data_IF_350063913268
#
_entry.id   IF_350063913268
#
_cell.length_a   1.000
_cell.length_b   1.000
_cell.length_c   1.000
_cell.angle_alpha   90.00
_cell.angle_beta   90.00
_cell.angle_gamma   90.00
#
_symmetry.space_group_name_H-M   'P 1'
#
loop_
_entity.id
_entity.type
_entity.pdbx_description
1 polymer ?
#
# COMPACT_ATOMS: atom_id res chain seq x y z
N UNK A 1 47.44 4.06 17.69
CA UNK A 1 46.60 3.69 16.65
C UNK A 1 45.66 5.07 16.27
N UNK A 2 45.82 5.71 15.11
CA UNK A 2 44.39 6.68 14.78
C UNK A 2 43.43 6.13 14.65
N UNK A 3 42.02 6.22 15.71
CA UNK A 3 40.67 5.72 15.42
C UNK A 3 40.30 6.70 14.76
N UNK A 4 40.06 6.24 13.52
CA UNK A 4 39.48 7.07 12.11
C UNK A 4 38.09 7.68 12.71
N UNK A 5 37.58 8.79 12.65
CA UNK A 5 36.39 8.60 13.11
C UNK A 5 34.91 8.20 12.07
N UNK A 6 34.38 7.35 12.95
CA UNK A 6 33.51 6.69 12.42
C UNK A 6 32.44 7.61 11.79
N UNK A 7 32.34 8.37 10.14
CA UNK A 7 31.07 8.98 10.10
C UNK A 7 29.72 8.77 9.89
N UNK A 8 29.24 8.71 11.21
CA UNK A 8 28.28 8.04 11.49
C UNK A 8 27.23 9.35 10.75
N UNK A 9 27.07 10.28 10.49
CA UNK A 9 25.78 11.06 10.03
C UNK A 9 25.85 11.12 8.13
N UNK A 10 26.45 9.89 7.35
CA UNK A 10 25.70 9.75 5.80
C UNK A 10 25.31 8.63 6.21
N UNK A 11 25.37 7.56 6.75
CA UNK A 11 24.88 6.15 6.74
C UNK A 11 23.03 6.46 6.91
N UNK A 12 23.70 7.18 8.81
CA UNK A 12 22.14 7.13 8.84
C UNK A 12 21.09 8.32 8.17
N UNK A 13 21.25 9.35 7.26
CA UNK A 13 21.14 9.88 6.33
C UNK A 13 19.97 9.20 4.76
N UNK A 14 21.18 8.08 4.53
CA UNK A 14 20.80 7.12 3.42
C UNK A 14 19.58 6.21 3.94
N UNK A 15 19.37 5.67 5.43
CA UNK A 15 18.61 4.91 5.73
C UNK A 15 17.61 5.92 6.16
N UNK A 16 17.19 6.76 6.20
CA UNK A 16 16.07 8.22 6.67
C UNK A 16 15.73 8.27 5.40
N UNK A 17 16.51 8.34 4.11
CA UNK A 17 16.02 8.97 3.04
C UNK A 17 15.18 7.21 2.45
N UNK A 18 15.71 6.07 2.38
CA UNK A 18 15.00 4.92 2.86
C UNK A 18 13.55 4.78 3.09
N UNK A 19 13.48 5.11 4.36
CA UNK A 19 12.45 4.94 5.07
C UNK A 19 10.99 6.10 4.44
N UNK A 20 11.50 7.25 4.07
CA UNK A 20 11.01 8.24 3.92
C UNK A 20 10.30 7.77 2.33
N UNK A 21 11.10 7.16 1.21
CA UNK A 21 10.95 6.78 -0.33
C UNK A 21 9.71 5.10 -0.02
N UNK A 22 10.12 4.47 1.41
CA UNK A 22 8.94 3.89 1.51
C UNK A 22 7.64 3.83 1.66
N UNK A 23 7.34 5.04 3.18
CA UNK A 23 6.65 5.32 3.37
C UNK A 23 5.40 5.82 2.28
N UNK A 24 6.34 7.11 1.79
CA UNK A 24 5.64 7.58 -0.05
C UNK A 24 4.86 6.97 -0.75
N UNK A 25 5.87 5.34 -1.16
CA UNK A 25 5.14 4.57 -1.78
C UNK A 25 3.78 3.88 -1.28
N UNK A 26 3.68 3.46 -0.09
CA UNK A 26 2.79 2.95 1.10
C UNK A 26 1.37 3.78 0.77
N UNK A 27 1.72 5.20 1.39
CA UNK A 27 0.83 6.11 0.97
C UNK A 27 0.15 6.45 -0.36
N UNK A 28 0.85 6.16 -1.49
CA UNK A 28 0.64 6.07 -2.48
C UNK A 28 -0.33 4.73 -3.09
N UNK A 29 -0.10 3.43 -2.55
CA UNK A 29 -0.83 2.49 -2.78
C UNK A 29 -2.13 2.32 -1.84
N UNK A 30 -2.08 2.91 -0.53
CA UNK A 30 -3.43 3.38 0.19
C UNK A 30 -4.36 4.34 -0.98
N UNK A 31 -3.54 5.22 -1.46
CA UNK A 31 -4.57 5.79 -2.17
C UNK A 31 -5.10 5.56 -3.38
N UNK A 32 -4.31 4.84 -3.54
CA UNK A 32 -4.44 4.33 -5.30
C UNK A 32 -5.78 3.51 -4.79
N UNK A 33 -5.93 2.53 -4.35
CA UNK A 33 -7.08 1.37 -4.07
C UNK A 33 -8.56 2.07 -3.96
N UNK A 34 -8.67 3.32 -3.44
CA UNK A 34 -10.30 4.07 -3.40
C UNK A 34 -10.34 4.25 -4.99
N UNK A 35 -9.12 4.16 -6.07
CA UNK A 35 -9.80 4.58 -7.53
C UNK A 35 -10.91 3.82 -8.36
N UNK A 36 -10.67 2.36 -7.55
CA UNK A 36 -11.06 1.31 -8.59
C UNK A 36 -12.84 0.87 -7.88
N UNK A 37 -12.95 1.63 -6.75
CA UNK A 37 -14.64 1.87 -6.03
C UNK A 37 -15.55 2.95 -7.02
N UNK A 38 -16.08 2.17 -7.66
CA UNK A 38 -16.83 2.75 -8.76
C UNK A 38 -18.19 3.36 -8.41
N UNK A 39 -18.95 4.45 -8.44
CA UNK A 39 -20.11 4.85 -7.57
C UNK A 39 -21.37 4.23 -9.10
N UNK A 40 -22.45 3.31 -8.70
CA UNK A 40 -23.06 2.21 -9.51
C UNK A 40 -24.02 3.58 -10.29
N UNK A 41 -23.85 3.15 -11.50
CA UNK A 41 -24.67 3.48 -12.65
C UNK A 41 -26.44 3.20 -12.35
N UNK A 42 -26.85 4.14 -11.75
CA UNK A 42 -28.74 4.04 -11.87
C UNK A 42 -29.34 5.26 -12.73
N UNK A 43 -30.44 4.77 -13.41
CA UNK A 43 -31.29 5.53 -14.37
C UNK A 43 -31.48 6.83 -13.74
N UNK A 44 -31.70 7.79 -14.29
CA UNK A 44 -32.40 9.30 -13.94
C UNK A 44 -33.79 9.34 -13.15
N UNK A 45 -34.58 7.85 -13.30
CA UNK A 45 -35.62 7.97 -12.98
C UNK A 45 -35.80 6.68 -11.77
N UNK A 46 -34.67 5.92 -11.51
CA UNK A 46 -34.48 4.99 -10.70
C UNK A 46 -34.97 5.38 -9.13
N UNK A 47 -35.63 4.70 -8.34
CA UNK A 47 -36.27 4.28 -7.20
C UNK A 47 -35.17 3.96 -6.39
N UNK A 48 -35.26 4.67 -4.62
CA UNK A 48 -34.55 4.16 -4.08
C UNK A 48 -33.90 2.54 -3.83
N UNK A 49 -35.17 1.85 -3.74
CA UNK A 49 -35.00 0.19 -3.48
C UNK A 49 -33.95 -0.19 -4.97
N UNK A 50 -34.23 0.16 -6.42
CA UNK A 50 -33.58 -0.07 -7.25
C UNK A 50 -31.95 0.45 -7.19
N UNK A 51 -31.81 1.62 -6.53
CA UNK A 51 -30.04 2.08 -6.16
C UNK A 51 -29.46 1.52 -5.11
N UNK A 52 -30.28 0.87 -3.70
CA UNK A 52 -30.10 0.15 -3.07
C UNK A 52 -29.44 -1.10 -3.17
N UNK A 53 -29.93 -1.93 -4.02
CA UNK A 53 -29.90 -2.83 -5.05
C UNK A 53 -28.41 -2.83 -5.65
N UNK A 54 -28.38 -1.96 -6.53
CA UNK A 54 -27.63 -1.70 -7.62
C UNK A 54 -26.14 -1.65 -6.37
N UNK A 55 -26.19 -0.70 -4.99
CA UNK A 55 -24.84 -0.88 -4.15
C UNK A 55 -24.72 -2.36 -3.75
N UNK A 56 -26.00 -2.83 -3.20
CA UNK A 56 -25.82 -4.30 -3.00
C UNK A 56 -24.41 -4.99 -3.58
N UNK A 57 -24.69 -4.76 -5.06
CA UNK A 57 -23.62 -5.65 -5.77
C UNK A 57 -22.53 -5.34 -5.64
N UNK A 58 -22.17 -3.93 -5.62
CA UNK A 58 -20.55 -3.24 -5.16
C UNK A 58 -19.73 -3.22 -3.69
N UNK A 59 -20.84 -3.84 -2.81
CA UNK A 59 -19.99 -4.74 -1.56
C UNK A 59 -18.98 -5.48 -1.99
N UNK A 60 -18.92 -6.36 -2.05
CA UNK A 60 -17.41 -7.01 -2.80
C UNK A 60 -16.36 -6.46 -3.06
N UNK A 61 -16.43 -5.02 -3.96
CA UNK A 61 -15.31 -4.41 -4.18
C UNK A 61 -15.11 -3.62 -3.46
N UNK A 62 -15.97 -3.38 -1.93
CA UNK A 62 -15.63 -2.46 -0.89
C UNK A 62 -15.17 -3.48 0.04
N UNK A 63 -15.40 -4.64 -0.07
CA UNK A 63 -15.07 -4.95 1.28
C UNK A 63 -13.59 -5.79 0.70
N UNK A 64 -13.17 -5.88 -0.78
CA UNK A 64 -11.84 -5.75 -1.04
C UNK A 64 -10.83 -5.07 -1.03
N UNK A 65 -11.36 -3.57 -1.10
CA UNK A 65 -10.85 -2.69 -0.75
C UNK A 65 -10.58 -2.16 0.46
N UNK A 66 -11.51 -2.80 1.37
CA UNK A 66 -11.30 -2.27 2.93
C UNK A 66 -10.03 -3.37 3.86
N UNK A 67 -10.28 -4.56 3.18
CA UNK A 67 -9.47 -5.73 3.37
C UNK A 67 -7.72 -5.60 3.08
N UNK A 68 -7.52 -5.07 1.75
CA UNK A 68 -6.66 -4.20 1.18
C UNK A 68 -5.58 -3.23 1.54
N UNK A 69 -6.45 -2.70 2.41
CA UNK A 69 -6.50 -1.34 2.80
C UNK A 69 -5.88 -1.37 4.12
N UNK A 70 -6.42 -2.53 4.96
CA UNK A 70 -5.70 -2.76 6.35
C UNK A 70 -4.23 -3.49 6.23
N UNK A 71 -4.51 -4.48 5.00
CA UNK A 71 -3.37 -5.29 4.80
C UNK A 71 -1.75 -5.14 4.86
N UNK A 72 -2.17 -3.27 3.43
CA UNK A 72 -1.34 -2.13 3.53
C UNK A 72 -0.44 -1.72 4.55
N UNK A 73 -1.18 -1.59 5.54
CA UNK A 73 -1.69 -1.20 6.67
C UNK A 73 -0.11 -1.70 8.03
N UNK A 74 -0.89 -3.15 7.51
CA UNK A 74 -0.14 -3.63 9.11
C UNK A 74 1.64 -4.44 8.40
N UNK A 75 1.13 -3.91 6.77
CA UNK A 75 2.74 -4.44 6.10
C UNK A 75 3.56 -2.99 6.81
N UNK A 76 2.59 -1.87 6.14
CA UNK A 76 3.40 -0.34 6.32
C UNK A 76 4.21 -0.77 8.49
N UNK A 77 2.80 -0.58 8.75
CA UNK A 77 3.15 -1.19 10.37
C UNK A 77 4.63 -1.94 10.81
N UNK A 78 4.42 -2.91 9.98
CA UNK A 78 5.70 -3.78 10.11
C UNK A 78 6.95 -3.29 9.53
N UNK A 79 6.99 -2.64 8.42
CA UNK A 79 7.94 -2.38 8.03
C UNK A 79 9.26 -1.06 8.64
N UNK A 80 7.54 -0.28 9.25
CA UNK A 80 8.18 1.11 10.11
C UNK A 80 8.91 0.26 11.46
N UNK A 81 8.53 -0.82 11.81
CA UNK A 81 8.91 -1.40 13.08
C UNK A 81 9.93 -1.95 12.30
N UNK A 82 10.59 -2.56 11.66
CA UNK A 82 11.82 -3.42 11.44
C UNK A 82 13.12 -2.18 10.99
N UNK A 83 12.50 -0.99 10.41
CA UNK A 83 13.29 -0.21 10.13
C UNK A 83 14.14 0.62 11.13
N UNK A 84 13.52 0.25 12.09
CA UNK A 84 13.78 1.08 13.78
C UNK A 84 14.94 0.44 14.02
N UNK A 85 15.26 -0.92 13.57
CA UNK A 85 16.49 -1.68 13.58
C UNK A 85 17.44 -1.83 12.64
N UNK A 86 17.26 -0.86 11.99
CA UNK A 86 18.44 -0.93 11.20
C UNK A 86 19.27 -0.23 11.31
N UNK A 87 20.82 -0.62 11.85
CA UNK A 87 22.21 0.07 11.49
C UNK A 87 22.77 0.84 10.39
N UNK A 88 22.49 -0.35 9.93
CA UNK A 88 23.52 -0.41 8.85
C UNK A 88 23.01 -0.13 7.27
N UNK A 89 23.03 0.92 6.20
CA UNK A 89 23.01 0.97 4.80
C UNK A 89 23.53 -0.48 3.98
N UNK A 90 23.07 -1.06 3.70
CA UNK A 90 23.94 -1.86 2.21
C UNK A 90 22.92 -1.53 0.49
N UNK A 91 23.75 -2.30 -0.28
CA UNK A 91 22.77 -1.96 -1.85
C UNK A 91 22.00 -3.31 -1.61
N UNK A 92 22.20 -4.26 -0.68
CA UNK A 92 21.42 -5.62 -0.81
C UNK A 92 20.04 -5.36 -0.47
N UNK A 93 20.09 -4.35 0.65
CA UNK A 93 18.77 -4.26 1.86
C UNK A 93 17.60 -3.15 0.95
N UNK A 94 19.16 -2.05 -0.12
CA UNK A 94 17.57 -1.64 -0.87
C UNK A 94 16.91 -2.50 -2.16
N UNK A 95 17.92 -3.40 -2.46
CA UNK A 95 17.07 -4.34 -3.59
C UNK A 95 16.04 -4.94 -3.25
N UNK A 96 16.29 -5.75 -1.70
CA UNK A 96 15.46 -6.19 -1.33
C UNK A 96 14.19 -5.34 -0.86
N UNK A 97 14.16 -4.49 -0.39
CA UNK A 97 12.95 -3.36 -0.45
C UNK A 97 12.47 -2.95 -1.53
N UNK A 98 13.04 -2.57 -2.50
CA UNK A 98 12.77 -2.34 -3.65
C UNK A 98 11.56 -3.12 -4.49
N UNK A 99 12.38 -5.19 -4.18
CA UNK A 99 11.17 -6.33 -4.52
C UNK A 99 9.97 -6.26 -3.62
N UNK A 100 9.96 -5.65 -2.47
CA UNK A 100 9.33 -5.64 -1.38
C UNK A 100 8.19 -4.66 -1.73
N UNK A 101 8.45 -3.18 -2.11
CA UNK A 101 7.57 -2.11 -1.96
C UNK A 101 6.97 -2.46 -3.52
N UNK A 102 7.40 -3.35 -4.44
CA UNK A 102 6.88 -3.66 -5.90
C UNK A 102 5.81 -4.49 -5.31
N UNK A 103 5.54 -5.45 -4.67
CA UNK A 103 4.31 -6.39 -4.00
C UNK A 103 3.52 -5.24 -3.83
N UNK A 104 4.02 -4.17 -2.84
CA UNK A 104 2.75 -3.21 -2.24
C UNK A 104 1.86 -2.36 -3.20
N UNK A 105 3.01 -2.40 -4.63
CA UNK A 105 2.20 -1.53 -5.40
C UNK A 105 1.54 -2.69 -6.15
N UNK A 106 1.50 -3.53 -6.51
CA UNK A 106 0.73 -4.31 -7.44
C UNK A 106 -0.57 -4.70 -6.30
N UNK A 107 -0.48 -4.36 -5.27
CA UNK A 107 -1.59 -5.17 -4.42
C UNK A 107 -3.26 -4.71 -5.20
N UNK A 108 -3.16 -2.98 -5.23
CA UNK A 108 -4.22 -2.45 -5.69
C UNK A 108 -4.93 -3.14 -6.85
N UNK A 109 -4.23 -3.09 -7.58
CA UNK A 109 -4.51 -4.02 -9.21
C UNK A 109 -4.78 -5.10 -8.54
N UNK A 110 -4.23 -6.27 -7.82
CA UNK A 110 -4.69 -7.84 -7.35
C UNK A 110 -6.14 -7.39 -6.69
N UNK A 111 -6.05 -6.77 -6.06
CA UNK A 111 -7.57 -6.42 -5.50
C UNK A 111 -9.11 -5.94 -6.54
N UNK A 112 -8.39 -4.95 -7.16
CA UNK A 112 -9.37 -5.24 -8.31
C UNK A 112 -9.86 -6.43 -8.54
N UNK A 113 -8.82 -6.95 -9.62
CA UNK A 113 -9.50 -8.15 -10.18
C UNK A 113 -9.46 -9.34 -9.20
N UNK A 114 -9.41 -9.11 -7.96
CA UNK A 114 -10.16 -10.34 -7.34
C UNK A 114 -11.79 -9.62 -7.01
N UNK A 115 -12.27 -8.79 -6.69
CA UNK A 115 -13.57 -7.82 -6.27
C UNK A 115 -13.84 -7.83 -7.47
N UNK A 116 -14.02 -8.23 -9.03
CA UNK A 116 -14.49 -7.97 -9.89
C UNK A 116 -14.92 -9.32 -10.39
N UNK A 117 -13.65 -10.31 -10.13
CA UNK A 117 -14.21 -11.87 -10.91
C UNK A 117 -14.61 -12.65 -10.13
N UNK A 118 -14.42 -12.12 -8.74
CA UNK A 118 -15.14 -13.34 -7.36
C UNK A 118 -16.87 -13.41 -7.57
N UNK A 119 -17.35 -12.31 -7.98
CA UNK A 119 -18.64 -12.39 -7.72
C UNK A 119 -19.45 -13.23 -9.49
N UNK A 120 -18.42 -13.44 -10.01
CA UNK A 120 -19.20 -14.21 -11.41
C UNK A 120 -19.04 -15.31 -11.74
#
# INVERSE_FOLDING_TARGET
MLSLPHHPHKQDFQVERLIFFSDAVFAIAITILVIDLKVPIVSENATEGQFLNEFAKQIPQLLGFVMSFFLIGIYWTAHHNMFGYVINYSKRLLWINLIFLFTIVIMPFTTAIYSEYSVT
#
